data_IF_556149603499
#
_entry.id   IF_556149603499
#
_cell.length_a   1.000
_cell.length_b   1.000
_cell.length_c   1.000
_cell.angle_alpha   90.00
_cell.angle_beta   90.00
_cell.angle_gamma   90.00
#
_symmetry.space_group_name_H-M   'P 1'
#
loop_
_entity.id
_entity.type
_entity.pdbx_description
1 polymer ?
#
# COMPACT_ATOMS: atom_id res chain seq x y z
N UNK A 1 14.81 12.43 30.23
CA UNK A 1 14.16 11.55 29.22
C UNK A 1 14.75 12.49 27.54
N UNK A 2 15.77 12.54 26.69
CA UNK A 2 16.04 12.76 25.65
C UNK A 2 15.03 12.70 24.73
N UNK A 3 13.79 13.16 24.22
CA UNK A 3 12.83 12.81 23.25
C UNK A 3 13.79 12.92 22.07
N UNK A 4 13.99 11.69 21.94
CA UNK A 4 14.38 12.14 19.79
C UNK A 4 13.05 12.60 19.10
N UNK A 5 13.26 13.52 18.60
CA UNK A 5 12.55 14.69 17.41
C UNK A 5 12.28 13.40 16.33
N UNK A 6 12.93 12.55 16.23
CA UNK A 6 12.98 11.69 14.96
C UNK A 6 11.99 10.32 14.96
N UNK A 7 11.57 9.57 15.85
CA UNK A 7 10.54 8.81 15.99
C UNK A 7 9.52 9.29 16.16
N UNK A 8 9.11 10.58 16.95
CA UNK A 8 7.98 11.33 16.84
C UNK A 8 7.53 11.63 15.56
N UNK A 9 8.53 12.55 14.62
CA UNK A 9 8.45 12.98 13.32
C UNK A 9 7.99 11.85 12.32
N UNK A 10 8.89 10.52 12.68
CA UNK A 10 8.28 9.69 11.93
C UNK A 10 6.85 8.45 12.43
N UNK A 11 6.54 9.05 13.53
CA UNK A 11 4.98 8.51 13.59
C UNK A 11 4.02 9.47 12.97
N UNK A 12 4.33 10.72 13.06
CA UNK A 12 3.81 11.57 12.56
C UNK A 12 3.53 11.08 10.76
N UNK A 13 4.65 11.31 10.34
CA UNK A 13 4.86 11.12 8.66
C UNK A 13 4.52 9.54 8.69
N UNK A 14 4.32 8.81 9.40
CA UNK A 14 3.49 7.43 9.02
C UNK A 14 1.86 7.59 9.06
N UNK A 15 1.85 8.14 10.41
CA UNK A 15 0.25 7.98 10.12
C UNK A 15 -0.40 9.05 9.31
N UNK A 16 -0.03 10.29 9.00
CA UNK A 16 -0.54 11.31 7.98
C UNK A 16 -0.20 10.85 6.32
N UNK A 17 1.28 10.45 6.59
CA UNK A 17 1.79 10.47 4.80
C UNK A 17 1.52 9.47 4.00
N UNK A 18 1.37 8.22 4.76
CA UNK A 18 0.70 7.03 4.56
C UNK A 18 -0.89 7.01 4.60
N UNK A 19 -1.70 7.35 4.55
CA UNK A 19 -3.00 7.49 4.66
C UNK A 19 -2.98 8.54 3.10
N UNK A 20 -2.22 9.60 3.20
CA UNK A 20 -2.10 10.30 1.85
C UNK A 20 -1.84 9.28 0.54
N UNK A 21 -1.08 9.11 1.12
CA UNK A 21 -0.80 7.92 -0.16
C UNK A 21 -1.54 6.81 -0.29
N UNK A 22 -2.32 6.37 0.67
CA UNK A 22 -3.43 5.11 0.24
C UNK A 22 -4.58 5.88 -0.78
N UNK A 23 -4.92 6.80 0.38
CA UNK A 23 -6.22 7.77 -0.71
C UNK A 23 -6.10 8.24 -2.21
N UNK A 24 -4.79 9.06 -2.30
CA UNK A 24 -4.53 9.08 -3.74
C UNK A 24 -3.70 8.08 -4.73
N UNK A 25 -3.24 7.01 -4.00
CA UNK A 25 -3.20 5.55 -4.72
C UNK A 25 -4.78 5.05 -5.18
N UNK A 26 -5.06 4.65 -4.00
CA UNK A 26 -6.61 4.32 -4.46
C UNK A 26 -7.52 4.76 -5.66
N UNK A 27 -7.11 6.17 -6.09
CA UNK A 27 -7.70 7.05 -6.54
C UNK A 27 -7.11 6.85 -7.77
N UNK A 28 -6.20 7.13 -7.88
CA UNK A 28 -5.63 7.06 -9.43
C UNK A 28 -4.81 5.67 -9.52
N UNK A 29 -5.53 4.38 -9.14
CA UNK A 29 -4.98 3.73 -9.54
C UNK A 29 -6.61 2.92 -10.14
N UNK A 30 -7.43 3.34 -9.59
CA UNK A 30 -9.07 3.19 -10.08
C UNK A 30 -9.70 3.88 -11.29
N UNK A 31 -9.09 5.48 -11.71
CA UNK A 31 -8.51 6.10 -12.63
C UNK A 31 -8.08 5.41 -13.74
N UNK A 32 -6.83 4.77 -13.64
CA UNK A 32 -6.57 4.38 -14.74
C UNK A 32 -6.77 2.81 -14.97
N UNK A 33 -7.17 1.99 -14.08
CA UNK A 33 -8.04 1.12 -14.28
C UNK A 33 -8.77 1.44 -14.97
N UNK A 34 -9.61 2.06 -15.08
CA UNK A 34 -11.62 2.45 -15.74
C UNK A 34 -11.21 2.97 -17.19
N UNK A 35 -9.93 3.82 -17.18
CA UNK A 35 -9.60 4.15 -18.45
C UNK A 35 -8.63 3.63 -19.33
N UNK A 36 -8.66 2.35 -19.07
CA UNK A 36 -7.73 1.03 -19.70
C UNK A 36 -8.18 0.42 -20.07
N UNK A 37 -9.69 0.06 -18.69
CA UNK A 37 -10.72 -1.30 -19.58
C UNK A 37 -11.37 -0.86 -20.58
N UNK A 38 -11.33 0.32 -21.49
CA UNK A 38 -12.12 0.61 -22.63
C UNK A 38 -11.55 0.20 -23.36
N UNK A 39 -9.25 1.08 -23.70
CA UNK A 39 -8.72 1.14 -24.29
C UNK A 39 -7.40 -0.04 -24.48
N UNK A 40 -8.19 -1.26 -24.63
CA UNK A 40 -7.21 -2.38 -24.59
C UNK A 40 -6.41 -2.46 -25.86
N UNK A 41 -5.73 -1.96 -26.82
CA UNK A 41 -5.57 -2.10 -27.75
C UNK A 41 -4.01 -2.24 -28.02
N UNK A 42 -3.23 -1.27 -27.11
CA UNK A 42 -1.34 -1.14 -26.81
C UNK A 42 -0.76 -2.71 -26.07
N UNK A 43 0.32 -2.46 -26.06
CA UNK A 43 1.00 -3.57 -25.36
C UNK A 43 1.09 -2.33 -23.65
N UNK A 44 1.52 -1.00 -24.21
CA UNK A 44 1.70 -0.07 -22.84
C UNK A 44 1.05 -0.45 -22.20
N UNK A 45 -0.30 -0.11 -22.70
CA UNK A 45 -1.70 0.17 -21.95
C UNK A 45 -1.84 -1.37 -21.28
N UNK A 46 -1.71 -2.27 -21.70
CA UNK A 46 -1.96 -3.35 -21.00
C UNK A 46 -0.56 -3.01 -19.27
N UNK A 47 -0.12 -2.92 -19.92
CA UNK A 47 1.30 -2.79 -19.00
C UNK A 47 0.75 -1.96 -17.67
N UNK A 48 0.24 -1.03 -17.94
CA UNK A 48 -0.15 0.24 -16.81
C UNK A 48 -1.26 -0.24 -16.14
N UNK A 49 -2.45 -1.04 -16.90
CA UNK A 49 -3.23 -1.63 -16.36
C UNK A 49 -3.21 -2.53 -15.29
N UNK A 50 -1.79 -3.79 -15.15
CA UNK A 50 -1.46 -4.39 -14.76
C UNK A 50 -0.55 -3.73 -13.84
N UNK A 51 0.08 -3.32 -13.76
CA UNK A 51 0.86 -2.29 -12.62
C UNK A 51 -0.10 -1.71 -11.72
N UNK A 52 -1.32 -0.63 -12.27
CA UNK A 52 -2.36 -0.42 -10.96
C UNK A 52 -2.98 -1.21 -10.53
N UNK A 53 -3.15 -2.56 -11.15
CA UNK A 53 -3.42 -3.47 -10.17
C UNK A 53 -2.88 -3.97 -9.23
N UNK A 54 -1.69 -4.44 -9.63
CA UNK A 54 -0.43 -4.98 -8.77
C UNK A 54 -0.13 -3.87 -7.77
N UNK A 55 -0.21 -2.41 -7.96
CA UNK A 55 -0.33 -1.20 -6.83
C UNK A 55 -1.50 -1.01 -6.07
N UNK A 56 -2.44 -1.49 -6.73
CA UNK A 56 -3.28 -1.41 -5.43
C UNK A 56 -3.41 -2.59 -4.36
N UNK A 57 -3.23 -3.75 -4.87
CA UNK A 57 -3.15 -4.55 -4.03
C UNK A 57 -1.89 -4.68 -2.92
N UNK A 58 -0.66 -4.02 -3.24
CA UNK A 58 0.33 -3.70 -2.59
C UNK A 58 -0.28 -2.69 -1.71
N UNK A 59 -0.97 -1.29 -1.89
CA UNK A 59 -1.66 -0.53 -1.04
C UNK A 59 -2.72 -1.16 0.00
N UNK A 60 -3.09 -2.23 -0.59
CA UNK A 60 -3.87 -3.02 0.76
C UNK A 60 -3.30 -3.75 1.38
N UNK A 61 -2.34 -4.66 1.16
CA UNK A 61 -1.78 -5.95 1.94
C UNK A 61 -0.48 -4.91 2.71
N UNK A 62 0.10 -3.84 1.91
CA UNK A 62 1.63 -3.19 3.37
C UNK A 62 0.75 -2.03 3.63
N UNK A 63 0.30 -0.92 3.47
CA UNK A 63 -0.40 0.51 3.56
C UNK A 63 -1.49 0.39 5.07
N UNK A 64 -2.67 -0.44 4.18
CA UNK A 64 -3.94 -0.58 5.40
C UNK A 64 -3.77 -1.40 6.87
N UNK A 65 -3.01 -2.04 6.79
CA UNK A 65 -2.89 -3.02 7.75
C UNK A 65 -1.41 -2.17 8.75
N UNK A 66 -0.22 -1.48 8.00
CA UNK A 66 0.14 -0.86 8.98
C UNK A 66 -0.65 0.38 9.51
N UNK A 67 -1.44 0.99 9.15
CA UNK A 67 -2.22 2.12 9.63
C UNK A 67 -3.19 1.62 10.54
N UNK A 68 -3.96 0.41 10.66
CA UNK A 68 -4.63 -0.24 11.56
C UNK A 68 -3.88 -0.49 12.49
N UNK A 69 -2.50 -1.10 12.54
CA UNK A 69 -1.82 -1.30 13.87
C UNK A 69 -1.78 0.24 14.52
N UNK A 70 -1.19 1.51 14.11
CA UNK A 70 -0.87 2.29 14.71
C UNK A 70 -2.19 2.64 15.14
N UNK A 71 -3.67 2.65 15.37
CA UNK A 71 -4.52 2.45 15.95
C UNK A 71 -5.62 1.78 16.63
N UNK A 72 -5.44 0.31 16.28
CA UNK A 72 -5.68 -0.69 17.13
C UNK A 72 -4.58 -2.03 17.78
N UNK A 73 -3.41 -1.57 17.49
CA UNK A 73 -2.85 -2.32 18.24
C UNK A 73 -2.23 -3.55 16.96
N UNK A 74 -1.30 -4.45 17.63
CA UNK A 74 -0.76 -5.08 16.17
C UNK A 74 -1.42 -6.70 16.00
N UNK A 75 -1.80 -6.27 14.82
CA UNK A 75 -2.81 -7.09 14.10
C UNK A 75 -1.86 -8.91 13.64
N UNK A 76 -0.51 -8.70 13.45
CA UNK A 76 0.19 -9.12 13.33
C UNK A 76 0.38 -10.31 14.59
N UNK A 77 0.32 -10.03 15.87
CA UNK A 77 0.36 -10.96 16.89
C UNK A 77 -1.02 -11.72 16.78
N UNK A 78 -1.83 -11.33 16.37
CA UNK A 78 -3.33 -12.37 15.85
C UNK A 78 -3.41 -13.45 15.29
N UNK A 79 -2.33 -13.41 14.25
CA UNK A 79 -2.27 -14.55 13.04
C UNK A 79 -1.03 -14.70 12.57
N UNK A 80 -0.41 -15.68 12.91
CA UNK A 80 0.61 -15.83 12.26
C UNK A 80 0.89 -16.17 10.92
N UNK A 81 0.02 -17.04 10.42
CA UNK A 81 -0.34 -16.75 8.91
C UNK A 81 -0.85 -15.69 8.28
N UNK A 82 -1.52 -14.81 8.60
CA UNK A 82 -1.48 -13.44 8.26
C UNK A 82 0.14 -12.66 7.69
N UNK A 83 0.13 -12.65 8.96
CA UNK A 83 1.98 -12.18 9.14
C UNK A 83 2.95 -12.54 8.18
N UNK A 84 2.53 -13.99 8.05
CA UNK A 84 3.76 -14.22 6.99
C UNK A 84 3.15 -13.90 5.65
N UNK A 85 1.76 -14.13 5.15
CA UNK A 85 1.25 -13.75 4.21
C UNK A 85 1.57 -12.29 3.52
N UNK A 86 1.34 -11.58 4.78
CA UNK A 86 1.48 -10.01 4.52
C UNK A 86 2.87 -9.57 4.35
N UNK A 87 4.28 -10.08 5.00
CA UNK A 87 5.54 -10.01 4.57
C UNK A 87 5.73 -10.35 3.24
N UNK A 88 4.88 -11.26 2.92
CA UNK A 88 5.42 -12.17 1.28
C UNK A 88 4.99 -11.44 0.29
N UNK A 89 3.35 -11.14 0.23
CA UNK A 89 2.92 -10.15 -0.14
C UNK A 89 3.69 -8.84 -0.45
N UNK A 90 4.12 -7.74 0.32
CA UNK A 90 4.49 -6.41 0.07
C UNK A 90 5.88 -6.77 0.07
N UNK A 91 6.60 -7.50 -0.06
CA UNK A 91 8.01 -7.46 -0.81
C UNK A 91 7.83 -8.22 -2.43
N UNK A 92 6.83 -8.54 -2.15
CA UNK A 92 7.10 -9.27 -3.89
C UNK A 92 5.86 -8.21 -4.88
N UNK A 93 5.12 -7.76 -4.15
CA UNK A 93 4.04 -6.68 -4.90
C UNK A 93 5.55 -5.12 -4.68
N UNK A 94 6.06 -5.01 -4.30
CA UNK A 94 7.20 -3.89 -3.74
C UNK A 94 7.82 -3.89 -5.30
N UNK A 95 8.83 -5.25 -5.58
CA UNK A 95 9.38 -5.10 -6.50
C UNK A 95 8.84 -5.34 -8.19
N UNK A 96 7.54 -5.54 -8.53
CA UNK A 96 6.58 -5.56 -9.66
C UNK A 96 5.79 -4.28 -9.61
N UNK A 97 5.82 -3.12 -8.76
CA UNK A 97 5.73 -2.10 -8.79
C UNK A 97 6.68 -0.92 -9.42
#
# INVERSE_FOLDING_TARGET
MSTSLLPVIQSELNRYGLSIILILGIIGNSFIIILFTKCRQNSCSMYFFWASIINTLYLIFAILPTLYSITYGDLNSRSFIYCKLRFYLANTLSQSA
#
